data_IF_009129961731
#
_entry.id   IF_009129961731
#
_cell.length_a   1.000
_cell.length_b   1.000
_cell.length_c   1.000
_cell.angle_alpha   90.00
_cell.angle_beta   90.00
_cell.angle_gamma   90.00
#
_symmetry.space_group_name_H-M   'P 1'
#
loop_
_entity.id
_entity.type
_entity.pdbx_description
1 polymer ?
#
# COMPACT_ATOMS: atom_id res chain seq x y z
N UNK A 1 9.72 -12.03 -12.25
CA UNK A 1 8.37 -11.57 -11.93
C UNK A 1 7.73 -11.25 -10.98
N UNK A 2 6.98 -10.42 -10.99
CA UNK A 2 6.89 -9.55 -9.32
C UNK A 2 5.27 -9.35 -10.13
N UNK A 3 4.51 -10.18 -8.82
CA UNK A 3 3.24 -10.68 -9.48
C UNK A 3 3.03 -11.64 -10.43
N UNK A 4 2.31 -11.09 -11.43
CA UNK A 4 1.74 -12.05 -12.53
C UNK A 4 2.37 -11.57 -13.96
N UNK A 5 3.72 -11.15 -13.57
CA UNK A 5 4.04 -10.09 -14.93
C UNK A 5 5.54 -10.40 -15.46
N UNK A 6 6.57 -9.72 -16.15
CA UNK A 6 7.54 -8.91 -16.58
C UNK A 6 7.02 -7.43 -15.97
N UNK A 7 7.50 -6.55 -15.58
CA UNK A 7 7.24 -5.33 -15.47
C UNK A 7 8.49 -4.24 -16.01
N UNK A 8 8.05 -3.52 -16.93
CA UNK A 8 8.74 -2.68 -17.76
C UNK A 8 9.40 -1.61 -16.78
N UNK A 9 9.12 -1.37 -15.95
CA UNK A 9 10.31 -0.46 -14.88
C UNK A 9 9.82 -1.36 -13.40
N UNK A 10 11.48 -1.28 -12.69
CA UNK A 10 11.04 -0.99 -11.29
C UNK A 10 10.40 -0.42 -10.30
N UNK A 11 9.71 -0.68 -9.54
CA UNK A 11 8.36 -0.09 -8.66
C UNK A 11 9.75 0.57 -7.49
N UNK A 12 10.58 0.11 -6.80
CA UNK A 12 11.57 0.81 -6.02
C UNK A 12 12.30 1.80 -6.38
N UNK A 13 12.28 1.99 -7.89
CA UNK A 13 13.26 3.33 -8.56
C UNK A 13 11.83 4.24 -9.31
N UNK A 14 10.95 4.43 -8.08
CA UNK A 14 9.84 5.43 -8.67
C UNK A 14 10.24 6.60 -8.35
N UNK A 15 10.06 7.81 -9.13
CA UNK A 15 10.34 8.99 -8.71
C UNK A 15 8.98 9.58 -7.58
N UNK A 16 9.60 10.40 -6.97
CA UNK A 16 8.87 11.00 -5.87
C UNK A 16 7.52 11.67 -6.39
N UNK A 17 6.76 11.68 -6.47
CA UNK A 17 5.14 11.93 -7.33
C UNK A 17 5.01 13.86 -6.05
N UNK A 18 4.13 15.06 -7.17
CA UNK A 18 4.25 16.25 -6.69
C UNK A 18 3.01 15.90 -5.76
N UNK A 19 2.56 14.63 -5.41
CA UNK A 19 1.56 14.74 -4.17
C UNK A 19 1.72 13.78 -3.46
N UNK A 20 0.89 13.55 -2.00
CA UNK A 20 0.77 12.23 -1.08
C UNK A 20 0.29 11.15 -1.62
N UNK A 21 1.20 10.43 -1.33
CA UNK A 21 0.98 8.79 -1.94
C UNK A 21 0.62 8.18 -0.70
N UNK A 22 -0.39 7.52 -0.60
CA UNK A 22 -0.99 6.33 0.42
C UNK A 22 -0.78 4.80 0.34
N UNK A 23 -0.38 4.23 1.11
CA UNK A 23 -0.26 2.45 0.86
C UNK A 23 -1.09 1.73 1.48
N UNK A 24 -2.49 1.59 1.46
CA UNK A 24 -3.23 0.46 2.43
C UNK A 24 -2.74 -0.91 2.18
N UNK A 25 -2.33 -1.74 3.29
CA UNK A 25 -2.48 -3.17 3.05
C UNK A 25 -2.66 -3.80 4.18
N UNK A 26 -3.63 -4.84 4.01
CA UNK A 26 -4.17 -5.63 5.58
C UNK A 26 -2.67 -6.71 5.65
N UNK A 27 -2.67 -6.97 7.09
CA UNK A 27 -1.41 -7.63 7.60
C UNK A 27 -1.37 -9.13 7.19
N UNK A 28 -3.05 -9.78 7.10
CA UNK A 28 -3.48 -11.05 7.01
C UNK A 28 -3.78 -11.06 5.63
N UNK A 29 -3.82 -10.22 4.24
CA UNK A 29 -3.76 -10.77 3.23
C UNK A 29 -3.24 -11.74 2.77
N UNK A 30 -3.65 -12.83 2.58
CA UNK A 30 -3.75 -14.23 2.25
C UNK A 30 -3.41 -14.37 0.57
N UNK A 31 -3.38 -13.20 -0.10
CA UNK A 31 -3.08 -13.15 -1.75
C UNK A 31 -1.93 -12.33 -1.50
N UNK A 32 -1.67 -11.45 -1.73
CA UNK A 32 -0.35 -10.43 -1.16
C UNK A 32 0.77 -10.57 -0.49
N UNK A 33 1.38 -10.70 -0.44
CA UNK A 33 2.62 -10.93 0.90
C UNK A 33 2.74 -9.12 1.60
N UNK A 34 2.32 -8.97 2.33
CA UNK A 34 2.48 -7.58 3.33
C UNK A 34 3.96 -7.38 3.37
N UNK A 35 4.51 -8.17 3.36
CA UNK A 35 6.30 -8.05 2.98
C UNK A 35 6.84 -7.02 2.27
N UNK A 36 5.81 -7.49 0.91
CA UNK A 36 5.79 -6.23 -0.60
C UNK A 36 6.25 -5.32 -0.30
N UNK A 37 5.16 -5.25 0.59
CA UNK A 37 4.72 -3.30 0.96
C UNK A 37 5.72 -2.87 1.84
N UNK A 38 5.99 -3.49 2.70
CA UNK A 38 7.20 -3.43 3.93
C UNK A 38 8.25 -2.73 3.03
N UNK A 39 9.03 -3.83 2.46
CA UNK A 39 9.64 -2.98 1.59
C UNK A 39 9.98 -2.55 0.61
N UNK A 40 8.87 -2.33 -0.09
CA UNK A 40 8.78 -0.69 -1.24
C UNK A 40 8.14 0.30 -0.02
N UNK A 41 7.99 0.30 1.18
CA UNK A 41 7.88 1.24 1.83
C UNK A 41 9.48 2.05 2.39
N UNK A 42 10.09 0.79 2.49
CA UNK A 42 11.49 0.88 2.82
C UNK A 42 12.75 1.59 1.88
N UNK A 43 12.11 1.63 0.93
CA UNK A 43 12.66 1.85 -0.13
C UNK A 43 12.05 3.09 -1.30
N UNK A 44 11.06 3.49 -0.91
CA UNK A 44 10.37 4.76 -1.08
C UNK A 44 10.05 5.82 -0.30
N UNK A 45 11.10 6.36 0.28
CA UNK A 45 10.39 7.20 1.81
C UNK A 45 9.54 8.30 1.69
N UNK A 46 9.01 8.46 -0.03
CA UNK A 46 7.94 9.47 -0.25
C UNK A 46 6.66 8.57 0.03
N UNK A 47 6.68 7.24 0.11
CA UNK A 47 5.49 6.57 0.56
C UNK A 47 4.94 6.59 1.75
N UNK A 48 3.73 6.51 2.08
CA UNK A 48 3.26 6.82 3.51
C UNK A 48 2.03 5.15 3.46
N UNK A 49 3.35 4.48 4.19
CA UNK A 49 2.68 2.99 4.30
C UNK A 49 1.60 3.22 5.52
N UNK A 50 0.10 2.34 5.03
CA UNK A 50 -0.67 2.10 6.26
C UNK A 50 -0.62 0.98 6.10
N UNK A 51 -0.05 0.24 7.22
CA UNK A 51 -0.74 -1.82 7.38
C UNK A 51 -1.91 -1.42 8.11
N UNK A 52 -2.89 -2.51 8.01
CA UNK A 52 -4.16 -2.85 8.67
C UNK A 52 -4.35 -4.29 9.33
N UNK A 53 -3.94 -3.94 11.10
CA UNK A 53 -3.88 -5.46 11.23
C UNK A 53 -4.94 -5.92 11.49
N UNK A 54 -5.10 -7.28 11.39
CA UNK A 54 -5.86 -8.50 11.53
C UNK A 54 -7.14 -8.34 10.01
N UNK A 55 -6.62 -7.67 8.81
CA UNK A 55 -7.08 -7.23 8.07
C UNK A 55 -6.56 -8.30 6.73
N UNK A 56 -7.22 -8.52 6.00
CA UNK A 56 -6.71 -9.31 4.98
C UNK A 56 -7.03 -8.71 3.66
N UNK A 57 -6.99 -8.96 2.66
CA UNK A 57 -7.34 -8.84 0.72
C UNK A 57 -8.26 -7.78 0.68
N UNK A 58 -9.42 -7.62 0.93
CA UNK A 58 -10.57 -7.41 0.72
C UNK A 58 -10.72 -5.95 1.45
N UNK A 59 -10.44 -4.99 1.43
CA UNK A 59 -9.87 -3.16 2.15
C UNK A 59 -11.37 -2.51 2.07
N UNK A 60 -12.33 -3.04 1.15
CA UNK A 60 -13.86 -2.18 0.90
C UNK A 60 -14.75 -2.81 2.26
N UNK A 61 -14.33 -3.63 2.82
CA UNK A 61 -15.29 -4.22 3.42
C UNK A 61 -14.19 -4.12 5.43
N UNK A 62 -13.68 -3.60 5.63
CA UNK A 62 -13.54 -3.12 6.68
C UNK A 62 -14.28 -1.51 7.40
N UNK A 63 -14.63 -1.74 8.13
CA UNK A 63 -15.40 -0.78 8.78
C UNK A 63 -14.61 0.00 9.17
N UNK A 64 -15.37 1.64 8.48
CA UNK A 64 -14.29 2.79 8.78
C UNK A 64 -13.52 3.05 8.18
N UNK A 65 -12.94 2.52 7.33
CA UNK A 65 -11.49 2.23 6.44
C UNK A 65 -12.50 3.35 5.36
N UNK A 66 -13.30 3.82 5.15
CA UNK A 66 -13.63 5.01 3.88
C UNK A 66 -13.58 6.19 5.09
N UNK A 67 -14.24 6.16 6.19
CA UNK A 67 -13.79 7.68 6.90
C UNK A 67 -12.81 7.75 6.62
N UNK A 68 -11.54 6.89 7.33
CA UNK A 68 -10.03 6.88 7.82
C UNK A 68 -9.52 7.85 6.54
N UNK A 69 -9.21 7.02 5.29
CA UNK A 69 -8.99 7.32 3.96
C UNK A 69 -9.39 9.05 3.75
N UNK A 70 -10.76 9.30 3.81
CA UNK A 70 -11.15 10.62 3.54
C UNK A 70 -9.98 11.17 4.70
N UNK A 71 -10.12 11.27 5.79
CA UNK A 71 -9.78 11.84 6.84
C UNK A 71 -8.07 12.43 6.63
N UNK A 72 -7.47 11.09 6.17
CA UNK A 72 -6.02 11.46 5.81
C UNK A 72 -5.80 12.08 4.80
N UNK A 73 -7.20 12.21 3.93
CA UNK A 73 -6.48 13.00 2.67
C UNK A 73 -7.01 14.56 3.00
N UNK A 74 -7.76 14.40 3.21
CA UNK A 74 -8.29 16.43 3.41
C UNK A 74 -8.11 16.02 5.08
N UNK A 75 -8.56 15.67 6.24
CA UNK A 75 -8.67 16.06 7.07
C UNK A 75 -7.22 16.76 8.21
#
# INVERSE_FOLDING_TARGET
>A
MVMFGKWEFDPMSLPKPPCPVHLWQGDEDGLVPVVLQRYLASQLSWLNYRELPGTGHFLSSVPGLGDTVLRTLFG
#
